data_IF_075609514194
#
_entry.id   IF_075609514194
#
_cell.length_a   1.000
_cell.length_b   1.000
_cell.length_c   1.000
_cell.angle_alpha   90.00
_cell.angle_beta   90.00
_cell.angle_gamma   90.00
#
_symmetry.space_group_name_H-M   'P 1'
#
loop_
_entity.id
_entity.type
_entity.pdbx_description
1 polymer ?
#
# COMPACT_ATOMS: atom_id res chain seq x y z
N UNK A 1 16.76 -5.54 5.80
CA UNK A 1 16.30 -5.02 6.77
C UNK A 1 14.61 -5.07 7.24
N UNK A 2 13.62 -5.96 6.53
CA UNK A 2 12.34 -5.91 6.88
C UNK A 2 12.01 -6.23 8.06
N UNK A 3 12.96 -7.14 8.84
CA UNK A 3 12.16 -7.13 10.07
C UNK A 3 12.83 -5.59 10.97
N UNK A 4 13.70 -5.59 10.87
CA UNK A 4 14.16 -4.60 12.13
C UNK A 4 13.04 -3.06 11.69
N UNK A 5 12.86 -2.96 10.29
CA UNK A 5 11.71 -2.03 10.13
C UNK A 5 10.37 -2.18 10.33
N UNK A 6 9.84 -3.55 10.55
CA UNK A 6 8.65 -3.99 11.12
C UNK A 6 9.06 -3.81 12.91
N UNK A 7 9.55 -4.50 13.23
CA UNK A 7 10.04 -4.06 14.83
C UNK A 7 9.77 -2.98 15.42
N UNK A 8 10.45 -1.44 14.29
CA UNK A 8 10.26 -0.48 14.55
C UNK A 8 9.26 0.33 14.25
N UNK A 9 8.54 -0.32 13.86
CA UNK A 9 7.21 0.26 12.76
C UNK A 9 6.91 1.44 12.22
N UNK A 10 7.84 1.23 11.48
CA UNK A 10 8.35 2.01 10.23
C UNK A 10 7.71 1.84 9.23
N UNK A 11 6.70 0.71 9.01
CA UNK A 11 5.83 0.30 7.95
C UNK A 11 4.30 0.84 8.37
N UNK A 12 4.26 0.91 9.85
CA UNK A 12 3.01 1.76 10.52
C UNK A 12 2.94 3.31 10.26
N UNK A 13 3.50 3.87 10.11
CA UNK A 13 3.73 5.72 10.22
C UNK A 13 1.67 5.76 9.64
N UNK A 14 1.41 5.36 8.68
CA UNK A 14 -0.10 6.18 8.37
C UNK A 14 -0.62 4.91 8.40
N UNK A 15 -0.79 3.93 9.24
CA UNK A 15 -1.99 3.42 9.40
C UNK A 15 -2.70 4.23 10.43
N UNK A 16 -3.97 3.83 10.61
CA UNK A 16 -4.66 4.52 11.57
C UNK A 16 -4.36 3.88 12.93
N UNK A 17 -4.95 4.85 13.64
CA UNK A 17 -4.63 4.60 15.32
C UNK A 17 -5.76 3.93 15.82
N UNK A 18 -6.51 3.78 15.78
CA UNK A 18 -7.84 2.25 15.81
C UNK A 18 -7.67 0.79 15.08
N UNK A 19 -6.34 0.75 14.42
CA UNK A 19 -5.95 -0.22 13.55
C UNK A 19 -4.43 -0.88 14.35
N UNK A 20 -4.18 0.48 15.24
CA UNK A 20 -2.80 -0.32 15.74
C UNK A 20 -1.61 0.44 14.81
N UNK A 21 -1.73 1.78 14.15
CA UNK A 21 -1.00 2.44 13.43
C UNK A 21 -0.80 3.89 14.44
N UNK A 22 0.53 4.17 13.77
CA UNK A 22 0.54 5.89 14.41
C UNK A 22 -0.29 7.25 13.82
N UNK A 23 -0.66 6.81 12.64
CA UNK A 23 -1.34 8.04 11.88
C UNK A 23 -0.95 9.49 11.98
N UNK A 24 0.48 9.24 11.52
CA UNK A 24 1.30 10.25 11.73
C UNK A 24 0.43 11.51 10.34
N UNK A 25 1.33 12.59 10.38
CA UNK A 25 0.91 13.77 9.33
C UNK A 25 2.37 13.34 8.65
N UNK A 26 2.09 13.80 6.77
CA UNK A 26 3.09 13.53 5.69
C UNK A 26 4.60 14.13 6.02
N UNK A 27 4.34 15.43 6.86
CA UNK A 27 5.74 15.96 7.51
C UNK A 27 6.60 14.88 8.25
N UNK A 28 5.98 13.89 9.33
CA UNK A 28 6.66 13.73 10.16
C UNK A 28 6.82 12.12 9.32
N UNK A 29 6.65 11.44 8.29
CA UNK A 29 6.39 10.71 7.01
C UNK A 29 8.03 10.72 6.27
N UNK A 30 8.29 12.08 6.25
CA UNK A 30 9.03 12.75 5.12
C UNK A 30 10.06 12.55 6.10
N UNK A 31 10.08 12.91 7.30
CA UNK A 31 11.38 13.07 8.47
C UNK A 31 12.33 11.77 8.26
N UNK A 32 11.30 10.43 8.81
CA UNK A 32 11.68 9.67 8.66
C UNK A 32 12.29 8.57 7.65
N UNK A 33 11.68 9.33 6.34
CA UNK A 33 12.05 8.88 5.18
C UNK A 33 13.46 9.20 5.09
N UNK A 34 13.54 10.57 5.06
CA UNK A 34 14.68 11.37 5.25
C UNK A 34 16.42 10.90 6.08
N UNK A 35 15.57 10.73 7.14
CA UNK A 35 16.64 9.84 7.96
C UNK A 35 17.18 8.48 7.97
N UNK A 36 15.98 7.57 6.96
CA UNK A 36 16.60 6.33 6.55
C UNK A 36 16.94 6.68 5.28
N UNK A 37 16.95 7.37 4.30
CA UNK A 37 17.89 7.76 3.41
C UNK A 37 19.48 7.92 3.43
N UNK A 38 19.78 8.34 4.59
CA UNK A 38 20.73 8.52 4.68
C UNK A 38 21.90 6.99 5.08
N UNK A 39 20.86 6.50 5.98
CA UNK A 39 21.53 5.04 5.55
C UNK A 39 21.35 4.07 4.30
N UNK A 40 20.41 4.36 3.67
CA UNK A 40 20.29 3.38 2.55
C UNK A 40 18.70 3.79 2.12
N UNK A 41 19.50 4.68 0.79
CA UNK A 41 18.60 4.94 0.08
C UNK A 41 17.16 3.68 -1.08
N UNK A 42 17.37 2.80 -0.84
CA UNK A 42 16.59 1.86 -1.70
C UNK A 42 15.57 1.31 -0.18
N UNK A 43 16.03 1.28 0.81
CA UNK A 43 15.20 0.91 2.47
C UNK A 43 14.25 2.55 2.17
N UNK A 44 14.75 3.51 2.22
CA UNK A 44 13.86 4.37 2.46
C UNK A 44 12.96 4.52 1.28
N UNK A 45 13.11 4.28 0.04
CA UNK A 45 12.09 3.91 -1.25
C UNK A 45 11.20 3.16 -0.65
N UNK A 46 11.27 2.05 -0.32
CA UNK A 46 10.09 0.96 -0.06
C UNK A 46 9.10 1.26 1.11
N UNK A 47 10.16 1.76 2.25
CA UNK A 47 9.37 2.44 3.25
C UNK A 47 8.49 3.34 2.98
N UNK A 48 9.28 4.65 2.46
CA UNK A 48 7.99 5.08 1.88
C UNK A 48 7.02 4.55 0.99
N UNK A 49 7.22 4.08 -0.13
CA UNK A 49 5.73 3.66 -0.86
C UNK A 49 4.66 2.88 -0.58
N UNK A 50 5.24 1.98 1.05
CA UNK A 50 4.49 1.41 1.96
C UNK A 50 3.67 2.26 2.86
N UNK A 51 4.14 3.30 3.00
CA UNK A 51 3.62 4.32 3.61
C UNK A 51 2.49 4.69 2.79
N UNK A 52 2.84 5.23 1.76
CA UNK A 52 1.86 5.93 0.90
C UNK A 52 0.29 5.04 0.34
N UNK A 53 0.98 3.75 0.29
CA UNK A 53 0.24 2.79 -0.27
C UNK A 53 -1.08 2.40 0.99
N UNK A 54 -0.38 2.26 2.03
CA UNK A 54 -1.11 2.04 3.72
C UNK A 54 -2.01 3.12 3.92
N UNK A 55 -1.47 4.88 3.65
CA UNK A 55 -2.61 5.71 3.61
C UNK A 55 -3.51 5.47 2.62
N UNK A 56 -3.35 5.03 1.50
CA UNK A 56 -4.56 5.16 0.37
C UNK A 56 -5.45 4.09 1.12
N UNK A 57 -5.05 2.81 1.70
CA UNK A 57 -6.28 2.27 2.43
C UNK A 57 -6.74 2.60 3.05
N UNK A 58 -6.05 3.37 4.02
CA UNK A 58 -6.84 4.06 4.99
C UNK A 58 -7.70 5.15 4.95
N UNK A 59 -8.20 5.45 3.08
CA UNK A 59 -9.40 5.99 2.72
C UNK A 59 -10.13 5.15 2.15
N UNK A 60 -10.13 4.03 1.34
CA UNK A 60 -11.34 2.73 1.43
C UNK A 60 -12.16 2.23 2.39
N UNK A 61 -13.61 1.82 2.37
CA UNK A 61 -14.21 1.71 2.97
C UNK A 61 -13.81 0.80 4.38
N UNK A 62 -14.45 0.87 5.80
CA UNK A 62 -13.38 0.26 6.82
C UNK A 62 -13.41 -1.36 6.41
N UNK A 63 -14.59 -1.63 5.72
CA UNK A 63 -13.92 -3.80 5.23
C UNK A 63 -12.96 -3.91 4.88
N UNK A 64 -12.67 -2.87 3.82
CA UNK A 64 -11.11 -2.68 3.11
C UNK A 64 -9.90 -2.67 4.31
N UNK A 65 -10.08 -1.67 5.14
CA UNK A 65 -9.01 -1.68 6.30
C UNK A 65 -9.02 -2.78 6.99
N UNK A 66 -9.93 -3.17 7.30
CA UNK A 66 -9.98 -4.70 8.31
C UNK A 66 -9.49 -6.05 7.30
N UNK A 67 -10.02 -5.89 6.90
CA UNK A 67 -9.32 -6.89 5.57
C UNK A 67 -7.67 -6.66 5.21
N UNK A 68 -7.00 -5.73 5.55
CA UNK A 68 -5.61 -5.90 5.40
C UNK A 68 -4.90 -5.54 6.96
N UNK A 69 -5.48 -4.79 7.98
CA UNK A 69 -5.05 -4.26 9.16
C UNK A 69 -6.01 -5.33 10.39
N UNK A 70 -6.79 -5.95 10.35
CA UNK A 70 -7.59 -6.38 11.39
C UNK A 70 -7.23 -7.67 12.33
N UNK A 71 -5.93 -8.71 11.84
CA UNK A 71 -5.22 -9.30 12.21
C UNK A 71 -3.70 -8.58 12.65
N UNK A 72 -3.87 -7.41 12.70
CA UNK A 72 -2.48 -6.52 13.14
C UNK A 72 -2.15 -5.32 12.62
N UNK A 73 -1.51 -4.75 13.29
CA UNK A 73 -0.95 -3.21 12.23
C UNK A 73 0.24 -3.55 11.31
N UNK A 74 1.09 -4.68 10.65
CA UNK A 74 2.20 -4.85 10.43
C UNK A 74 1.77 -5.14 8.88
N UNK A 75 0.55 -5.87 8.51
CA UNK A 75 0.36 -5.99 7.14
C UNK A 75 1.30 -4.61 6.24
N UNK A 76 1.48 -5.09 5.24
CA UNK A 76 2.09 -4.10 4.38
C UNK A 76 1.45 -4.68 2.69
N UNK A 77 1.11 -2.98 2.31
CA UNK A 77 0.71 -2.39 1.02
C UNK A 77 1.36 -2.15 -0.09
N UNK A 78 2.17 -2.89 -1.16
CA UNK A 78 2.79 -2.47 -2.15
C UNK A 78 1.55 -1.75 -3.33
N UNK A 79 2.12 -1.12 -4.27
CA UNK A 79 1.41 -0.50 -5.16
C UNK A 79 1.78 0.37 -6.33
N UNK A 80 0.68 -0.26 -7.30
CA UNK A 80 1.46 0.78 -8.79
C UNK A 80 -0.57 0.97 -9.50
N UNK A 81 -0.45 2.26 -9.62
CA UNK A 81 -1.87 3.48 -9.88
C UNK A 81 -1.89 3.13 -10.92
N UNK A 82 -0.63 2.90 -12.13
CA UNK A 82 -0.76 2.99 -13.77
C UNK A 82 -1.18 1.74 -14.10
N UNK A 83 -3.16 1.75 -15.08
CA UNK A 83 -3.81 1.30 -15.37
C UNK A 83 -3.74 -0.10 -16.56
N UNK A 84 -2.47 -0.53 -16.82
CA UNK A 84 -2.20 -1.36 -17.48
C UNK A 84 -2.96 -3.39 -17.63
N UNK A 85 -3.91 -3.09 -17.34
CA UNK A 85 -4.69 -4.25 -17.20
C UNK A 85 -6.36 -4.28 -18.24
N UNK A 86 -6.87 -5.23 -18.30
CA UNK A 86 -8.17 -5.54 -18.66
C UNK A 86 -9.14 -5.75 -17.65
N UNK A 87 -10.30 -5.11 -17.68
CA UNK A 87 -11.33 -5.49 -16.71
C UNK A 87 -12.36 -6.33 -17.27
N UNK A 88 -13.11 -6.80 -16.34
CA UNK A 88 -14.63 -7.29 -17.20
C UNK A 88 -15.47 -7.23 -16.32
N UNK A 89 -16.94 -6.77 -16.24
CA UNK A 89 -17.73 -6.88 -15.08
C UNK A 89 -18.38 -7.93 -14.80
N UNK A 90 -18.31 -8.47 -13.57
CA UNK A 90 -18.79 -10.07 -13.35
C UNK A 90 -19.84 -9.67 -11.73
N UNK A 91 -20.62 -11.14 -11.94
CA UNK A 91 -21.19 -11.28 -10.64
C UNK A 91 -20.59 -10.51 -9.50
N UNK A 92 -21.09 -9.42 -8.78
CA UNK A 92 -20.61 -9.14 -7.12
C UNK A 92 -18.97 -8.25 -7.76
N UNK A 93 -18.24 -7.71 -8.74
CA UNK A 93 -17.23 -7.92 -8.74
C UNK A 93 -16.46 -7.38 -10.37
N UNK A 94 -15.26 -7.40 -9.97
CA UNK A 94 -14.92 -7.20 -11.44
C UNK A 94 -13.84 -8.51 -11.59
N UNK A 95 -13.47 -8.93 -13.47
CA UNK A 95 -12.37 -9.98 -13.34
C UNK A 95 -11.17 -9.50 -13.73
N UNK A 96 -10.23 -9.65 -13.21
CA UNK A 96 -9.08 -8.24 -14.26
C UNK A 96 -7.68 -9.36 -14.56
N UNK A 97 -7.49 -9.03 -15.34
CA UNK A 97 -6.14 -9.59 -16.26
C UNK A 97 -5.00 -8.51 -16.54
N UNK A 98 -3.67 -8.73 -15.53
CA UNK A 98 -2.76 -7.33 -16.25
C UNK A 98 -1.38 -7.42 -15.68
N UNK A 99 -0.70 -6.72 -16.04
CA UNK A 99 0.59 -6.80 -15.01
C UNK A 99 1.07 -5.70 -14.88
N UNK A 100 1.57 -5.47 -13.67
CA UNK A 100 2.13 -4.32 -13.22
C UNK A 100 3.30 -4.36 -12.61
N UNK A 101 3.93 -3.42 -13.34
CA UNK A 101 5.65 -3.00 -13.54
C UNK A 101 5.66 -2.24 -12.12
N UNK A 102 7.13 -2.35 -11.89
CA UNK A 102 7.53 -1.27 -10.72
C UNK A 102 6.97 -1.62 -8.98
N UNK A 103 6.58 -2.40 -8.78
CA UNK A 103 5.99 -2.75 -7.75
C UNK A 103 7.05 -2.64 -6.49
N UNK A 104 7.51 -1.75 -5.87
CA UNK A 104 8.79 -1.36 -5.08
C UNK A 104 7.67 -2.03 -4.00
N UNK A 105 9.06 -2.95 -3.02
CA UNK A 105 8.31 -4.04 -1.92
C UNK A 105 7.59 -4.97 -2.08
N UNK A 106 7.14 -5.06 -3.18
CA UNK A 106 6.27 -6.23 -3.47
C UNK A 106 6.70 -7.53 -3.00
N UNK A 107 7.76 -7.96 -3.01
CA UNK A 107 8.21 -9.17 -2.38
C UNK A 107 8.05 -9.28 -1.07
N UNK A 108 7.38 -8.39 -0.20
CA UNK A 108 7.67 -8.02 1.32
C UNK A 108 5.89 -7.63 1.54
N UNK A 109 5.49 -7.67 0.44
CA UNK A 109 3.65 -7.12 0.82
C UNK A 109 2.94 -7.91 0.95
N UNK A 110 1.84 -8.03 1.64
CA UNK A 110 0.75 -9.29 1.72
C UNK A 110 -0.37 -9.15 0.80
N UNK A 111 -0.52 -7.43 0.48
CA UNK A 111 -1.53 -7.08 -0.16
C UNK A 111 -1.09 -6.07 -1.40
N UNK A 112 -1.56 -5.33 -2.38
CA UNK A 112 -1.05 -4.55 -3.23
C UNK A 112 -2.73 -3.74 -3.72
N UNK A 113 -2.39 -2.37 -4.21
CA UNK A 113 -3.20 -1.41 -4.11
C UNK A 113 -2.91 -1.01 -6.03
N UNK A 114 -3.48 -1.43 -7.21
CA UNK A 114 -3.40 -1.53 -8.61
C UNK A 114 -4.53 -0.70 -9.69
N UNK A 115 -4.01 -0.04 -10.04
CA UNK A 115 -4.96 0.78 -11.03
C UNK A 115 -5.42 -0.21 -12.03
N UNK A 116 -6.90 -0.24 -12.05
CA UNK A 116 -7.54 -1.36 -12.56
C UNK A 116 -8.34 -0.21 -13.63
N UNK A 117 -8.69 -0.21 -15.50
CA UNK A 117 -9.62 0.79 -15.87
C UNK A 117 -10.77 -0.15 -15.67
N UNK A 118 -11.74 0.48 -15.35
CA UNK A 118 -13.38 -0.11 -15.07
C UNK A 118 -13.90 0.26 -16.32
N UNK A 119 -13.86 -0.80 -17.30
CA UNK A 119 -14.99 -0.59 -18.76
C UNK A 119 -16.03 -1.50 -18.41
N UNK A 120 -17.28 -0.75 -18.74
CA UNK A 120 -18.59 -1.32 -19.21
C UNK A 120 -18.88 -2.47 -20.57
N UNK A 121 -19.45 -2.65 -20.26
CA UNK A 121 -19.50 -3.77 -21.81
C UNK A 121 -19.97 -2.60 -23.11
N UNK A 122 -19.68 -1.80 -22.85
CA UNK A 122 -19.85 -0.37 -23.84
C UNK A 122 -17.66 -0.22 -24.11
N UNK A 123 -17.17 -0.47 -23.56
CA UNK A 123 -15.74 0.14 -23.46
C UNK A 123 -15.82 1.65 -23.31
N UNK A 124 -16.41 2.40 -22.49
CA UNK A 124 -16.46 3.76 -21.88
C UNK A 124 -16.17 3.49 -19.99
#
# INVERSE_FOLDING_TARGET
>A
NIKALTEAGLFRLTVPRRLGGFETNFRTMLEVTSELARGCGSTAWVATLINVTNWTVGLFPERAQLDVWGSGPDARVCGVLAPTSTSRKVEGGWRVTGRWGFASGSLHAQWANLGIPLTDGSGA
#
